data_IF_359033975868
#
_entry.id   IF_359033975868
#
_cell.length_a   1.000
_cell.length_b   1.000
_cell.length_c   1.000
_cell.angle_alpha   90.00
_cell.angle_beta   90.00
_cell.angle_gamma   90.00
#
_symmetry.space_group_name_H-M   'P 1'
#
loop_
_entity.id
_entity.type
_entity.pdbx_description
1 polymer ?
#
# COMPACT_ATOMS: atom_id res chain seq x y z
N UNK A 1 -13.79 -44.04 -5.72
CA UNK A 1 -13.41 -44.59 -4.65
C UNK A 1 -12.85 -43.31 -3.71
N UNK A 2 -13.72 -43.07 -2.57
CA UNK A 2 -13.93 -42.35 -1.32
C UNK A 2 -12.75 -42.30 -0.32
N UNK A 3 -12.29 -41.34 -0.34
CA UNK A 3 -10.96 -41.14 0.81
C UNK A 3 -11.06 -39.78 1.62
N UNK A 4 -11.95 -39.89 2.49
CA UNK A 4 -11.85 -38.84 3.54
C UNK A 4 -10.76 -38.97 4.71
N UNK A 5 -9.90 -38.15 4.66
CA UNK A 5 -9.25 -37.77 6.31
C UNK A 5 -10.03 -37.33 7.80
N UNK A 6 -9.49 -38.06 8.44
CA UNK A 6 -10.22 -38.13 9.56
C UNK A 6 -10.01 -37.03 10.15
N UNK A 7 -10.78 -36.68 11.81
CA UNK A 7 -10.37 -35.52 12.34
C UNK A 7 -9.75 -36.29 13.54
N UNK A 8 -8.74 -35.80 14.20
CA UNK A 8 -8.05 -36.41 15.75
C UNK A 8 -8.62 -34.55 16.56
N UNK A 9 -9.45 -34.72 17.81
CA UNK A 9 -9.73 -34.15 18.72
C UNK A 9 -8.70 -34.70 19.95
N UNK A 10 -8.05 -33.90 20.20
CA UNK A 10 -7.16 -34.23 21.46
C UNK A 10 -7.53 -33.11 22.73
N UNK A 11 -8.21 -33.53 23.69
CA UNK A 11 -8.12 -32.59 25.03
C UNK A 11 -7.33 -32.61 25.72
N UNK A 12 -6.46 -32.04 26.27
CA UNK A 12 -6.04 -32.46 27.46
C UNK A 12 -6.54 -31.37 28.05
N UNK A 13 -7.55 -31.39 29.73
CA UNK A 13 -7.43 -30.91 30.63
C UNK A 13 -6.94 -31.38 31.86
N UNK A 14 -6.06 -30.63 32.65
CA UNK A 14 -5.70 -30.79 33.77
C UNK A 14 -5.02 -29.54 34.27
N UNK A 15 -6.15 -29.14 35.57
CA UNK A 15 -5.77 -29.46 37.40
C UNK A 15 -5.56 -28.32 37.68
N UNK A 16 -6.81 -28.07 38.34
CA UNK A 16 -6.77 -27.17 39.38
C UNK A 16 -6.24 -27.40 40.69
N UNK A 17 -4.77 -26.25 41.36
CA UNK A 17 -4.62 -26.28 42.49
C UNK A 17 -4.21 -24.98 42.88
N UNK A 18 -5.68 -24.61 44.38
CA UNK A 18 -5.39 -24.05 45.04
C UNK A 18 -4.05 -24.06 45.97
N UNK A 19 -3.23 -23.36 46.50
CA UNK A 19 -3.05 -23.06 47.95
C UNK A 19 -2.85 -21.09 47.98
N UNK A 20 -3.85 -21.23 48.94
CA UNK A 20 -3.87 -20.35 49.92
C UNK A 20 -2.96 -19.87 50.74
N UNK A 21 -1.84 -18.86 51.09
CA UNK A 21 -1.11 -18.08 51.73
C UNK A 21 -1.35 -16.31 51.51
N UNK A 22 -1.48 -16.07 52.76
CA UNK A 22 -2.04 -14.98 52.40
C UNK A 22 -0.72 -14.07 53.00
N UNK A 23 -1.02 -12.30 52.45
CA UNK A 23 -0.54 -11.41 53.22
C UNK A 23 0.11 -10.23 52.16
N UNK A 24 -0.52 -9.10 51.88
CA UNK A 24 0.05 -8.10 51.72
C UNK A 24 0.99 -7.60 50.50
N UNK A 25 0.41 -6.73 49.31
CA UNK A 25 1.14 -6.45 48.51
C UNK A 25 0.76 -6.39 47.10
N UNK A 26 -0.46 -5.98 46.76
CA UNK A 26 -1.19 -5.55 45.33
C UNK A 26 0.47 -5.14 44.55
N UNK A 27 0.80 -5.80 43.63
CA UNK A 27 1.35 -5.38 42.23
C UNK A 27 0.49 -5.02 41.84
N UNK A 28 1.40 -3.51 41.39
CA UNK A 28 0.65 -2.65 40.38
C UNK A 28 1.34 -3.18 39.07
N UNK A 29 0.10 -3.74 38.48
CA UNK A 29 -0.07 -4.31 37.00
C UNK A 29 0.40 -2.78 36.14
N UNK A 30 1.90 -3.20 35.25
CA UNK A 30 1.99 -2.17 34.81
C UNK A 30 1.06 -2.12 34.09
N UNK A 31 0.82 -0.08 33.50
CA UNK A 31 -0.26 0.23 32.66
C UNK A 31 -0.26 -0.79 31.03
N UNK A 32 -1.50 -0.97 30.75
CA UNK A 32 -1.92 -1.17 29.22
C UNK A 32 -2.12 -0.05 29.02
N UNK A 33 -0.97 0.97 28.57
CA UNK A 33 -1.26 1.93 28.16
C UNK A 33 0.42 2.37 26.95
N UNK A 34 0.82 1.58 26.68
CA UNK A 34 1.85 1.67 25.67
C UNK A 34 1.30 2.72 24.26
N UNK A 35 1.27 4.21 24.40
CA UNK A 35 1.31 4.53 23.23
C UNK A 35 2.74 4.31 22.27
N UNK A 36 2.47 3.07 21.74
CA UNK A 36 3.82 2.44 20.88
C UNK A 36 3.34 3.23 19.87
N UNK A 37 4.74 4.18 19.84
CA UNK A 37 4.34 5.34 18.47
C UNK A 37 4.58 4.37 17.56
N UNK A 38 4.27 4.51 16.23
CA UNK A 38 4.46 3.10 15.03
C UNK A 38 5.84 3.41 14.80
N UNK A 39 6.54 2.25 14.14
CA UNK A 39 8.01 1.94 14.48
C UNK A 39 8.01 2.66 12.99
N UNK A 40 9.07 3.60 13.15
CA UNK A 40 9.92 4.32 11.57
C UNK A 40 10.56 2.75 11.13
N UNK A 41 9.80 2.95 9.57
CA UNK A 41 10.81 1.69 9.03
C UNK A 41 11.80 2.46 7.99
N UNK A 42 13.15 2.08 8.22
CA UNK A 42 14.35 2.94 7.60
C UNK A 42 14.24 2.40 6.33
N UNK A 43 14.32 3.59 5.37
CA UNK A 43 13.98 3.15 4.17
C UNK A 43 15.49 3.57 3.58
N UNK A 44 16.17 2.83 2.61
CA UNK A 44 17.59 3.29 1.83
C UNK A 44 17.35 4.23 1.28
N UNK A 45 18.02 5.31 0.78
CA UNK A 45 17.63 6.08 -0.45
C UNK A 45 18.29 4.83 -1.67
N UNK A 46 17.72 5.48 -2.92
CA UNK A 46 17.98 4.61 -3.94
C UNK A 46 18.30 5.07 -5.15
N UNK A 47 19.39 5.47 -5.67
CA UNK A 47 20.04 5.83 -6.54
C UNK A 47 19.83 5.12 -7.76
N UNK A 48 19.54 5.44 -8.47
CA UNK A 48 18.94 4.84 -9.90
C UNK A 48 18.33 5.82 -11.14
N UNK A 49 18.97 5.22 -12.08
CA UNK A 49 18.11 6.49 -13.38
C UNK A 49 16.70 5.88 -13.83
N UNK A 50 16.24 4.66 -12.89
CA UNK A 50 14.55 4.69 -13.36
C UNK A 50 14.04 5.87 -12.81
N UNK A 51 12.60 6.22 -13.59
CA UNK A 51 11.90 6.88 -13.75
C UNK A 51 11.41 7.37 -12.72
N UNK A 52 11.13 6.57 -11.56
CA UNK A 52 10.08 6.68 -10.64
C UNK A 52 10.87 7.41 -9.59
N UNK A 53 12.44 6.88 -9.38
CA UNK A 53 13.83 7.71 -8.30
C UNK A 53 14.36 8.95 -8.75
N UNK A 54 13.52 9.44 -9.90
CA UNK A 54 13.83 10.78 -10.98
C UNK A 54 13.73 11.48 -9.86
N UNK A 55 14.00 12.54 -8.77
CA UNK A 55 13.62 13.62 -7.99
C UNK A 55 12.36 14.56 -8.52
N UNK A 56 10.94 15.21 -8.54
CA UNK A 56 10.66 15.66 -9.90
C UNK A 56 11.30 17.19 -9.87
N UNK A 57 11.69 17.22 -11.31
CA UNK A 57 11.70 18.05 -11.59
C UNK A 57 10.66 19.75 -11.85
N UNK A 58 10.71 21.10 -11.87
CA UNK A 58 9.86 21.68 -12.60
C UNK A 58 9.01 22.11 -13.45
N UNK A 59 7.84 21.70 -13.56
CA UNK A 59 6.84 21.60 -14.49
C UNK A 59 6.32 20.16 -14.59
N UNK A 60 6.96 18.99 -13.38
CA UNK A 60 6.08 17.44 -13.39
C UNK A 60 5.18 18.14 -12.72
N UNK A 61 4.08 16.89 -12.66
CA UNK A 61 2.50 16.68 -12.29
C UNK A 61 3.12 15.89 -11.24
N UNK A 62 2.39 16.52 -10.17
CA UNK A 62 2.66 16.17 -8.78
C UNK A 62 0.75 15.82 -8.07
N UNK A 63 0.98 14.83 -7.66
CA UNK A 63 -0.16 14.84 -6.34
C UNK A 63 0.15 15.01 -5.03
N UNK A 64 -0.62 15.96 -4.29
CA UNK A 64 -0.53 16.24 -3.11
C UNK A 64 -1.94 15.38 -2.43
N UNK A 65 -1.28 14.20 -1.32
CA UNK A 65 -2.44 13.79 -0.78
C UNK A 65 -2.87 14.22 0.98
N UNK A 66 -3.63 15.03 1.06
CA UNK A 66 -3.55 15.54 2.67
C UNK A 66 -4.74 14.58 2.92
N UNK A 67 -4.19 14.03 4.34
CA UNK A 67 -5.24 12.67 5.34
C UNK A 67 -4.65 13.42 6.69
N UNK A 68 -5.55 12.37 7.73
CA UNK A 68 -5.78 12.48 8.59
C UNK A 68 -4.49 11.86 9.53
N UNK A 69 -3.87 10.87 8.76
CA UNK A 69 -2.52 10.69 9.44
C UNK A 69 -1.38 11.35 9.03
N UNK A 70 -1.42 12.52 8.05
CA UNK A 70 -0.88 13.26 7.53
C UNK A 70 -0.69 13.95 5.97
N UNK A 71 0.54 14.84 5.78
CA UNK A 71 0.70 14.69 4.11
C UNK A 71 2.25 13.65 3.19
N UNK A 72 1.36 13.33 2.31
CA UNK A 72 2.30 12.55 1.24
C UNK A 72 2.58 13.14 -0.15
N UNK A 73 3.13 13.34 -0.77
CA UNK A 73 3.21 13.48 -2.27
C UNK A 73 3.82 12.36 -3.63
N UNK A 74 3.29 12.44 -4.20
CA UNK A 74 3.63 11.88 -5.25
C UNK A 74 3.82 12.43 -6.79
N UNK A 75 5.39 12.39 -7.49
CA UNK A 75 5.15 12.14 -8.73
C UNK A 75 4.32 11.43 -9.72
N UNK A 76 3.65 12.18 -10.58
CA UNK A 76 2.81 11.40 -11.23
C UNK A 76 3.53 11.10 -12.89
N UNK A 77 2.91 10.59 -13.69
CA UNK A 77 3.78 9.85 -15.08
C UNK A 77 2.20 9.78 -16.29
N UNK A 78 1.86 11.18 -16.34
CA UNK A 78 1.27 11.12 -17.53
C UNK A 78 1.15 10.28 -18.95
N UNK A 79 2.37 10.69 -19.59
CA UNK A 79 2.59 9.92 -20.38
C UNK A 79 2.95 8.45 -20.90
N UNK A 80 2.74 7.82 -19.89
CA UNK A 80 3.25 6.36 -19.29
C UNK A 80 1.57 5.58 -19.11
N UNK A 81 0.52 6.59 -18.26
CA UNK A 81 -0.74 6.09 -18.05
C UNK A 81 -1.76 7.08 -18.08
N UNK A 82 -2.07 7.54 -19.67
CA UNK A 82 -2.56 8.32 -19.95
C UNK A 82 -3.95 8.57 -19.57
N UNK A 83 -4.25 7.27 -19.85
CA UNK A 83 -5.84 7.28 -19.41
C UNK A 83 -6.51 7.24 -17.72
N UNK A 84 -5.71 5.89 -16.96
CA UNK A 84 -5.52 6.15 -15.57
C UNK A 84 -5.20 7.66 -15.34
N UNK A 85 -4.32 8.72 -15.90
CA UNK A 85 -3.86 9.93 -15.34
C UNK A 85 -5.46 10.85 -15.47
N UNK A 86 -5.83 10.89 -16.76
CA UNK A 86 -7.21 11.36 -16.75
C UNK A 86 -7.48 10.84 -15.87
N UNK A 87 -8.35 9.43 -15.51
CA UNK A 87 -9.44 9.56 -14.69
C UNK A 87 -9.39 10.24 -13.70
N UNK A 88 -7.76 9.27 -12.38
CA UNK A 88 -7.65 10.31 -11.49
C UNK A 88 -7.78 11.48 -11.51
N UNK A 89 -7.58 12.40 -12.48
CA UNK A 89 -7.32 13.68 -12.27
C UNK A 89 -8.49 14.47 -12.37
N UNK A 90 -9.18 13.83 -13.02
CA UNK A 90 -10.84 14.54 -13.23
C UNK A 90 -11.74 13.98 -12.39
N UNK A 91 -11.59 12.74 -11.62
CA UNK A 91 -11.85 12.75 -10.08
C UNK A 91 -11.45 13.63 -9.06
N UNK A 92 -9.67 13.52 -8.40
CA UNK A 92 -9.64 14.97 -8.14
C UNK A 92 -10.18 16.51 -8.56
N UNK A 93 -10.08 16.47 -9.45
CA UNK A 93 -10.31 18.24 -9.95
C UNK A 93 -12.16 17.86 -9.42
N UNK A 94 -13.37 16.87 -9.14
CA UNK A 94 -14.05 17.19 -9.12
C UNK A 94 -14.67 16.97 -7.62
N UNK A 95 -13.18 16.54 -6.43
CA UNK A 95 -13.18 16.66 -5.24
C UNK A 95 -13.74 15.43 -4.70
N UNK A 96 -13.69 13.96 -5.71
CA UNK A 96 -14.45 12.49 -5.28
C UNK A 96 -13.59 12.06 -4.34
N UNK A 97 -12.29 12.12 -3.91
CA UNK A 97 -11.81 11.88 -3.33
C UNK A 97 -12.03 12.38 -1.82
N UNK A 98 -11.98 13.72 -1.66
CA UNK A 98 -12.12 14.78 -0.34
C UNK A 98 -13.35 13.66 1.03
N UNK A 99 -13.18 13.34 2.16
CA UNK A 99 -13.83 12.27 2.90
C UNK A 99 -13.83 11.36 2.29
N UNK A 100 -13.29 10.79 1.78
CA UNK A 100 -12.99 9.12 1.83
C UNK A 100 -12.41 8.72 2.40
N UNK A 101 -12.24 7.33 2.91
CA UNK A 101 -11.34 6.82 3.65
C UNK A 101 -10.44 5.66 3.44
N UNK A 102 -9.26 5.13 3.60
CA UNK A 102 -8.53 4.37 3.59
C UNK A 102 -9.41 2.90 3.33
N UNK A 103 -9.96 2.11 2.75
CA UNK A 103 -10.41 0.86 2.52
C UNK A 103 -9.91 -0.43 2.92
N UNK A 104 -8.39 -0.62 2.88
CA UNK A 104 -7.99 -1.84 3.12
C UNK A 104 -6.28 -1.31 3.31
N UNK A 105 -5.71 -1.63 4.60
CA UNK A 105 -4.35 -1.65 4.30
C UNK A 105 -4.01 -3.29 4.68
N UNK A 106 -3.26 -3.70 3.79
CA UNK A 106 -2.22 -5.08 4.17
C UNK A 106 -0.98 -4.77 4.39
N UNK A 107 -0.43 -5.07 6.13
CA UNK A 107 0.66 -4.79 6.37
C UNK A 107 2.04 -5.23 5.73
N UNK A 108 3.18 -4.43 5.56
CA UNK A 108 3.92 -4.40 4.90
C UNK A 108 3.72 -4.97 3.72
N UNK A 109 3.21 -4.37 2.81
CA UNK A 109 2.08 -4.74 1.45
C UNK A 109 1.89 -3.52 1.20
N UNK A 110 0.42 -3.22 0.79
CA UNK A 110 0.10 -1.55 0.61
C UNK A 110 -1.01 -1.08 1.35
N UNK A 111 -1.41 0.35 1.43
CA UNK A 111 -2.40 0.76 2.00
C UNK A 111 -3.13 1.21 0.27
N UNK A 112 -4.76 0.86 0.99
CA UNK A 112 -5.49 1.04 -0.10
C UNK A 112 -6.61 2.55 -0.02
N UNK A 113 -7.14 3.05 -0.98
CA UNK A 113 -8.66 4.29 -0.67
C UNK A 113 -8.88 4.23 -2.46
N UNK A 114 -9.95 4.88 -1.99
CA UNK A 114 -10.47 5.03 -3.51
C UNK A 114 -11.82 4.76 -3.63
N UNK A 115 -12.86 3.69 -3.04
CA UNK A 115 -13.58 3.45 -2.88
C UNK A 115 -14.65 4.39 -2.98
N UNK A 116 -16.11 4.17 -3.15
CA UNK A 116 -16.96 5.16 -2.75
C UNK A 116 -17.78 4.64 -1.22
N UNK A 117 -19.04 4.72 -1.08
CA UNK A 117 -19.55 4.78 -0.44
C UNK A 117 -20.44 3.19 -0.32
N UNK A 118 -20.31 3.01 -1.65
CA UNK A 118 -21.18 1.65 -1.98
C UNK A 118 -19.88 0.83 -1.79
N UNK A 119 -18.87 0.82 -2.18
CA UNK A 119 -17.68 -0.26 -2.02
C UNK A 119 -17.31 -0.66 -3.30
N UNK A 120 -17.54 0.42 -3.88
CA UNK A 120 -17.28 0.29 -5.66
C UNK A 120 -16.50 1.22 -6.11
N UNK A 121 -15.61 1.19 -7.45
CA UNK A 121 -14.93 2.25 -7.98
C UNK A 121 -15.51 2.96 -8.94
N UNK A 122 -15.47 4.44 -9.25
CA UNK A 122 -16.00 4.86 -10.51
C UNK A 122 -15.37 5.73 -11.22
N UNK A 123 -15.72 6.10 -12.08
CA UNK A 123 -14.59 7.08 -13.20
C UNK A 123 -15.52 8.22 -13.70
N UNK A 124 -14.68 8.73 -14.30
CA UNK A 124 -15.00 10.09 -14.82
C UNK A 124 -16.16 10.07 -16.22
N UNK A 125 -16.23 8.61 -16.61
CA UNK A 125 -16.58 7.98 -18.10
C UNK A 125 -18.41 7.31 -17.38
N UNK A 126 -18.69 8.04 -16.88
CA UNK A 126 -20.31 7.74 -15.95
C UNK A 126 -20.37 5.88 -15.86
N UNK A 127 -19.37 5.54 -15.45
CA UNK A 127 -19.23 3.65 -15.47
C UNK A 127 -18.88 3.01 -16.03
N UNK A 128 -18.10 3.65 -17.06
CA UNK A 128 -17.18 2.98 -17.84
C UNK A 128 -16.00 2.62 -16.84
N UNK A 129 -15.29 1.71 -17.17
CA UNK A 129 -13.89 1.21 -16.33
C UNK A 129 -12.64 1.66 -17.20
N UNK A 130 -11.29 2.29 -17.01
CA UNK A 130 -10.35 2.90 -17.62
C UNK A 130 -9.73 0.78 -17.99
N UNK A 131 -8.88 0.87 -18.70
CA UNK A 131 -7.72 -0.81 -19.41
C UNK A 131 -6.68 -0.15 -18.58
N UNK A 132 -6.50 -1.47 -18.12
CA UNK A 132 -4.60 -1.34 -17.54
C UNK A 132 -4.01 -0.62 -18.26
N UNK A 133 -3.41 0.19 -18.21
CA UNK A 133 -1.95 0.63 -19.11
C UNK A 133 -0.83 0.40 -18.51
N UNK A 134 0.20 -0.71 -19.23
CA UNK A 134 1.69 -0.50 -18.66
C UNK A 134 2.79 -0.15 -19.32
N UNK A 135 3.39 0.25 -18.54
CA UNK A 135 4.75 0.62 -18.91
C UNK A 135 6.08 -0.44 -18.71
N UNK A 136 7.15 -0.34 -19.53
CA UNK A 136 8.65 -0.81 -19.28
C UNK A 136 9.11 0.05 -17.84
N UNK A 137 9.06 1.18 -18.06
CA UNK A 137 9.36 2.15 -17.15
C UNK A 137 9.01 2.30 -16.10
N UNK A 138 8.02 2.05 -15.37
CA UNK A 138 7.05 2.23 -14.37
C UNK A 138 6.87 0.49 -13.89
N UNK A 139 7.05 0.08 -12.50
CA UNK A 139 7.10 -0.99 -11.87
C UNK A 139 6.51 -0.56 -10.39
N UNK A 140 6.49 -2.13 -9.49
CA UNK A 140 5.77 -2.01 -8.21
C UNK A 140 6.49 -2.13 -7.65
N UNK A 141 7.81 -1.00 -7.44
CA UNK A 141 8.46 -0.97 -6.23
C UNK A 141 7.54 -0.14 -4.72
N UNK A 142 8.54 -0.54 -3.67
CA UNK A 142 7.78 0.50 -2.39
C UNK A 142 7.49 2.26 -3.33
N UNK A 143 6.69 2.46 -2.64
CA UNK A 143 5.82 3.94 -2.49
C UNK A 143 5.49 4.18 -4.14
N UNK A 144 4.99 2.75 -4.89
CA UNK A 144 4.61 3.11 -6.23
C UNK A 144 3.07 3.15 -5.83
N UNK A 145 2.81 4.63 -6.51
CA UNK A 145 1.10 5.09 -6.57
C UNK A 145 0.43 4.11 -7.46
N UNK A 146 -0.42 3.17 -7.30
CA UNK A 146 -0.88 2.17 -8.45
C UNK A 146 -2.95 2.49 -8.42
N UNK A 147 -3.14 2.00 -9.45
CA UNK A 147 -4.49 2.22 -9.42
C UNK A 147 -5.05 0.47 -9.59
N UNK A 148 -5.62 -0.02 -8.90
CA UNK A 148 -6.20 -1.14 -8.40
C UNK A 148 -7.11 -1.75 -9.38
N UNK A 149 -6.80 -3.06 -9.51
CA UNK A 149 -7.25 -3.57 -10.30
C UNK A 149 -8.82 -4.24 -10.09
N UNK A 150 -10.02 -4.12 -10.82
CA UNK A 150 -11.17 -4.65 -10.32
C UNK A 150 -11.62 -6.72 -10.77
N UNK A 151 -12.13 -7.05 -10.69
CA UNK A 151 -12.24 -8.96 -11.08
C UNK A 151 -12.38 -8.79 -12.92
N UNK A 152 -13.05 -7.37 -13.36
CA UNK A 152 -12.76 -7.80 -15.11
C UNK A 152 -11.27 -7.19 -15.20
N UNK A 153 -10.62 -7.28 -14.81
CA UNK A 153 -9.40 -6.65 -15.27
C UNK A 153 -9.03 -5.44 -15.62
N UNK A 154 -9.74 -4.13 -15.18
CA UNK A 154 -9.88 -2.64 -15.59
C UNK A 154 -10.07 -2.28 -14.23
N UNK A 155 -9.33 -1.17 -14.35
CA UNK A 155 -9.20 0.14 -13.25
C UNK A 155 -10.47 0.93 -12.75
N UNK A 156 -10.73 1.73 -12.21
CA UNK A 156 -11.32 3.14 -11.54
C UNK A 156 -10.98 3.93 -10.49
N UNK A 157 -11.52 4.45 -9.53
CA UNK A 157 -11.16 5.54 -8.67
C UNK A 157 -10.11 4.85 -7.49
N UNK A 158 -9.80 3.20 -7.59
CA UNK A 158 -9.28 2.50 -6.36
C UNK A 158 -7.64 2.83 -6.91
N UNK A 159 -7.55 3.34 -5.61
CA UNK A 159 -6.06 3.46 -5.72
C UNK A 159 -5.18 2.71 -4.88
N UNK A 160 -3.64 2.28 -4.40
CA UNK A 160 -3.03 1.56 -3.57
C UNK A 160 -1.64 2.44 -3.62
N UNK A 161 -1.26 2.96 -2.34
CA UNK A 161 0.49 3.29 -2.79
C UNK A 161 0.70 1.65 -1.49
N UNK A 162 2.28 1.04 -2.69
CA UNK A 162 2.58 0.19 -2.15
C UNK A 162 3.58 0.34 -1.05
N UNK A 163 3.21 -0.14 0.12
CA UNK A 163 3.79 0.07 1.38
C UNK A 163 5.04 -1.33 1.81
N UNK A 164 6.02 -1.67 1.16
CA UNK A 164 6.09 -3.16 1.31
C UNK A 164 7.69 -2.61 1.62
N UNK A 165 8.38 -3.52 2.67
CA UNK A 165 9.65 -3.45 3.35
C UNK A 165 10.36 -3.58 2.47
N UNK A 166 11.86 -2.73 2.76
CA UNK A 166 12.63 -2.52 1.89
C UNK A 166 13.64 -3.87 1.70
N UNK A 167 14.20 -3.90 0.95
CA UNK A 167 15.39 -5.11 0.71
C UNK A 167 14.99 -6.58 0.75
N UNK A 168 15.76 -7.11 1.04
CA UNK A 168 15.17 -8.77 1.05
C UNK A 168 14.42 -9.02 2.21
N UNK A 169 13.41 -8.09 3.15
CA UNK A 169 12.01 -8.47 3.72
C UNK A 169 10.61 -8.41 3.09
N UNK A 170 11.21 -8.13 2.03
CA UNK A 170 10.07 -8.21 0.56
C UNK A 170 10.29 -8.92 -0.81
N UNK A 171 11.52 -8.93 -1.21
CA UNK A 171 12.33 -8.96 -2.61
C UNK A 171 13.50 -10.28 -1.83
N UNK A 172 12.44 -11.19 -1.90
CA UNK A 172 13.18 -12.76 -1.89
C UNK A 172 14.25 -13.28 -2.61
N UNK A 173 15.83 -13.74 -2.56
CA UNK A 173 16.35 -14.06 -3.54
C UNK A 173 15.60 -15.27 -4.55
N UNK A 174 14.90 -15.87 -4.17
CA UNK A 174 13.46 -16.45 -5.16
C UNK A 174 13.43 -15.58 -6.29
N UNK A 175 12.61 -14.48 -5.30
CA UNK A 175 12.11 -13.62 -6.90
C UNK A 175 12.80 -12.79 -7.37
N UNK A 176 14.21 -12.52 -7.15
CA UNK A 176 15.19 -12.00 -8.12
C UNK A 176 15.65 -13.21 -8.94
N UNK A 177 15.53 -14.18 -8.51
CA UNK A 177 15.71 -15.47 -9.70
C UNK A 177 14.37 -15.63 -10.64
N UNK A 178 13.17 -15.36 -10.21
CA UNK A 178 12.33 -15.33 -11.47
C UNK A 178 12.31 -14.12 -11.80
N UNK A 179 12.75 -12.47 -11.87
CA UNK A 179 12.70 -11.87 -12.30
C UNK A 179 13.79 -11.78 -13.42
N UNK A 180 15.24 -12.35 -13.10
CA UNK A 180 16.33 -12.65 -13.97
C UNK A 180 15.74 -13.87 -14.82
N UNK A 181 14.96 -15.03 -14.85
CA UNK A 181 14.11 -15.63 -15.55
C UNK A 181 13.07 -14.71 -16.18
N UNK A 182 12.52 -14.11 -15.87
CA UNK A 182 11.82 -13.36 -16.91
C UNK A 182 11.93 -11.78 -17.83
N UNK A 183 13.96 -12.03 -17.48
CA UNK A 183 14.81 -11.05 -18.18
C UNK A 183 13.99 -9.95 -18.46
N UNK A 184 14.08 -9.32 -16.68
CA UNK A 184 14.18 -7.86 -16.29
C UNK A 184 15.50 -7.03 -16.38
N UNK A 185 15.66 -5.87 -16.68
CA UNK A 185 16.81 -5.22 -16.60
C UNK A 185 17.59 -5.08 -15.23
N UNK A 186 18.83 -5.61 -15.82
CA UNK A 186 19.85 -6.11 -14.37
C UNK A 186 19.35 -4.51 -12.95
N UNK A 187 19.02 -3.27 -13.25
CA UNK A 187 18.82 -1.87 -13.07
C UNK A 187 17.49 -1.93 -11.92
N UNK A 188 16.28 -2.83 -12.44
CA UNK A 188 15.16 -3.02 -12.08
C UNK A 188 15.38 -4.05 -11.12
N UNK A 189 15.80 -5.32 -11.28
CA UNK A 189 16.22 -6.15 -10.24
C UNK A 189 17.14 -5.56 -8.81
N UNK A 190 18.21 -4.36 -9.11
CA UNK A 190 18.81 -3.98 -8.16
C UNK A 190 17.92 -2.77 -7.50
N UNK A 191 16.91 -2.15 -8.22
CA UNK A 191 15.96 -1.28 -7.45
C UNK A 191 15.32 -2.17 -6.67
N UNK A 192 14.54 -3.46 -6.73
CA UNK A 192 14.19 -4.27 -6.17
C UNK A 192 14.44 -4.45 -4.52
N UNK A 193 15.53 -5.27 -4.99
CA UNK A 193 16.64 -5.43 -4.29
C UNK A 193 16.95 -4.29 -2.70
N UNK A 194 17.10 -2.81 -3.35
CA UNK A 194 17.26 -1.92 -2.14
C UNK A 194 15.85 -1.41 -1.52
N UNK A 195 14.81 -0.91 -2.90
CA UNK A 195 13.89 -0.31 -2.37
C UNK A 195 12.52 -0.91 -1.48
N UNK A 196 12.17 -2.43 -2.24
CA UNK A 196 11.38 -3.36 -1.88
C UNK A 196 10.44 -3.50 -3.18
N UNK A 197 9.16 -4.07 -3.33
CA UNK A 197 8.70 -3.87 -3.43
C UNK A 197 7.46 -5.68 -4.44
N UNK A 198 6.67 -5.28 -5.24
CA UNK A 198 5.98 -6.73 -5.17
C UNK A 198 6.04 -7.17 -7.08
N UNK A 199 7.25 -7.29 -7.63
CA UNK A 199 7.55 -7.81 -9.43
C UNK A 199 6.70 -8.60 -9.78
N UNK A 200 5.83 -9.66 -9.34
CA UNK A 200 4.83 -9.87 -9.70
C UNK A 200 3.34 -9.50 -9.88
N UNK A 201 3.24 -8.09 -9.33
CA UNK A 201 2.41 -7.29 -9.67
C UNK A 201 2.85 -6.51 -11.41
N UNK A 202 4.12 -6.07 -11.22
CA UNK A 202 4.37 -5.82 -12.54
C UNK A 202 3.03 -6.30 -13.97
N UNK A 203 2.91 -5.47 -15.01
CA UNK A 203 1.95 -5.74 -15.91
C UNK A 203 0.79 -5.89 -15.52
N UNK A 204 0.22 -6.30 -14.05
CA UNK A 204 -0.98 -6.65 -13.44
C UNK A 204 -1.92 -4.99 -13.23
N UNK A 205 -1.02 -4.46 -12.79
CA UNK A 205 -2.16 -3.02 -12.60
C UNK A 205 -1.48 -2.04 -13.30
N UNK A 206 -1.87 -0.82 -13.11
CA UNK A 206 -1.36 -0.08 -13.81
C UNK A 206 -0.63 1.31 -12.79
N UNK A 207 0.25 1.27 -12.85
CA UNK A 207 1.63 2.43 -12.16
C UNK A 207 1.18 3.70 -12.71
N UNK A 208 0.41 4.91 -11.74
CA UNK A 208 0.55 5.80 -11.78
C UNK A 208 1.22 7.08 -11.28
N UNK A 209 2.23 6.48 -10.82
CA UNK A 209 3.17 8.04 -9.53
C UNK A 209 3.91 7.02 -8.70
N UNK A 210 4.59 7.73 -8.14
CA UNK A 210 5.27 7.30 -6.93
C UNK A 210 5.92 8.02 -5.85
N UNK A 211 5.56 8.08 -5.01
CA UNK A 211 5.56 8.48 -3.53
C UNK A 211 7.44 9.64 -3.53
N UNK A 212 7.40 10.56 -3.54
CA UNK A 212 8.38 10.91 -3.17
C UNK A 212 8.89 11.81 -2.08
N UNK A 213 7.68 12.35 -1.11
CA UNK A 213 7.91 13.36 0.20
C UNK A 213 6.79 12.42 0.68
N UNK A 214 6.93 12.34 2.26
CA UNK A 214 6.31 12.01 3.12
C UNK A 214 5.67 9.84 3.27
N UNK A 215 6.70 9.46 2.51
CA UNK A 215 6.75 7.77 2.63
C UNK A 215 6.60 7.36 4.48
N UNK A 216 6.86 7.97 5.25
CA UNK A 216 6.98 7.96 6.87
C UNK A 216 4.88 7.77 7.06
N UNK A 217 4.56 9.27 6.19
CA UNK A 217 2.92 8.86 6.93
C UNK A 217 1.85 7.74 6.26
N UNK A 218 3.16 7.00 4.89
CA UNK A 218 2.24 5.62 4.32
C UNK A 218 2.30 4.68 5.35
N UNK A 219 4.09 4.96 5.93
CA UNK A 219 3.83 3.33 6.85
C UNK A 219 3.23 3.51 8.10
N UNK A 220 3.04 4.65 8.06
CA UNK A 220 2.05 5.26 9.96
C UNK A 220 0.62 4.44 9.30
N UNK A 221 0.36 5.06 8.18
CA UNK A 221 -1.46 4.06 7.63
C UNK A 221 -0.94 2.44 7.67
N UNK A 222 -0.40 2.10 6.98
CA UNK A 222 0.36 0.97 6.69
C UNK A 222 0.45 -0.19 8.02
N UNK A 223 0.32 0.79 9.24
CA UNK A 223 0.57 -0.01 10.81
C UNK A 223 -0.71 0.31 11.04
N UNK A 224 -1.57 0.60 10.72
CA UNK A 224 -2.40 0.87 11.47
C UNK A 224 -3.62 -0.35 11.46
N UNK A 225 -4.26 -0.45 13.09
CA UNK A 225 -5.02 -2.01 13.71
C UNK A 225 -6.24 -1.73 12.65
N UNK A 226 -5.98 -2.81 11.94
CA UNK A 226 -6.97 -3.68 11.00
C UNK A 226 -8.07 -4.74 11.52
N UNK A 227 -9.73 -4.59 11.24
CA UNK A 227 -10.40 -5.43 11.57
C UNK A 227 -10.30 -6.34 10.18
N UNK A 228 -11.05 -7.41 10.22
CA UNK A 228 -11.15 -9.29 9.72
C UNK A 228 -11.56 -8.61 8.39
N UNK A 229 -11.50 -7.51 7.45
CA UNK A 229 -11.97 -7.18 6.51
C UNK A 229 -10.24 -6.39 6.04
N UNK A 230 -9.62 -6.16 6.92
CA UNK A 230 -8.17 -5.68 6.61
C UNK A 230 -8.41 -4.05 6.46
N UNK A 231 -9.07 -3.40 7.01
CA UNK A 231 -10.04 -1.95 7.15
C UNK A 231 -9.71 -1.33 8.46
N UNK A 232 -9.05 -0.31 8.14
CA UNK A 232 -8.52 0.75 9.68
C UNK A 232 -9.73 0.15 10.92
N UNK A 233 -9.57 0.01 11.94
CA UNK A 233 -10.38 0.25 12.93
C UNK A 233 -11.04 1.31 13.48
N UNK A 234 -9.91 2.68 13.13
CA UNK A 234 -10.03 3.68 13.00
C UNK A 234 -9.61 4.66 11.62
N UNK A 235 -11.18 5.05 11.84
CA UNK A 235 -11.22 6.24 10.18
C UNK A 235 -9.88 6.60 10.32
N UNK A 236 -9.18 6.32 8.79
CA UNK A 236 -8.48 7.67 7.97
C UNK A 236 -8.58 8.47 7.09
N UNK A 237 -9.05 8.77 7.23
CA UNK A 237 -9.53 9.96 5.95
C UNK A 237 -8.35 10.65 5.27
N UNK A 238 -8.76 10.68 4.04
CA UNK A 238 -8.12 11.48 3.15
C UNK A 238 -9.17 13.19 2.98
N UNK A 239 -8.18 13.95 3.12
CA UNK A 239 -8.81 15.35 3.62
C UNK A 239 -8.96 15.62 2.65
N UNK A 240 -8.02 16.29 1.40
CA UNK A 240 -7.82 16.15 0.28
C UNK A 240 -7.04 15.48 -0.93
N UNK A 241 -7.22 15.43 -1.85
CA UNK A 241 -6.46 15.15 -3.12
C UNK A 241 -6.06 16.19 -3.95
N UNK A 242 -5.38 16.92 -4.13
CA UNK A 242 -4.54 18.06 -4.99
C UNK A 242 -3.72 17.24 -6.46
N UNK A 243 -3.89 18.11 -7.44
CA UNK A 243 -2.82 18.00 -8.48
C UNK A 243 -2.34 19.02 -8.71
N UNK A 244 -1.37 19.17 -8.97
CA UNK A 244 -0.44 20.31 -8.89
C UNK A 244 1.65 20.39 -9.85
N UNK A 245 2.07 21.69 -10.30
CA UNK A 245 3.13 21.68 -11.30
C UNK A 245 3.79 21.66 -10.39
N UNK A 246 5.08 21.13 -10.01
CA UNK A 246 5.99 21.23 -8.99
C UNK A 246 6.85 22.51 -9.85
N UNK A 247 7.22 22.69 -8.70
CA UNK A 247 8.02 24.28 -9.00
C UNK A 247 9.88 24.33 -8.83
#
# INVERSE_FOLDING_TARGET
MNLRPKKYCAALALGLALVLAGCSGLPTLPGLGGDSKPQSISRPAVESGELQFTHPAAGDTIAVFDTSAGVFKAVLFPSEAPQAYDNFAGLVQSGYYNGLTVSRVEKDFLVEAGQGADGQGTTIWNGSRCPIEVSDKLHHYSGALCMATDTSGQCASVFYVMDTLPGSDSVTQELVDQMNAASYRAEVVSVYQTAGGAPYLDYTDTVLGQVYEGMDVVDAIGQAAVDENQKPTEAITINSVSIETYQ
#
